data_IF_658882295048
#
_entry.id   IF_658882295048
#
_cell.length_a   1.000
_cell.length_b   1.000
_cell.length_c   1.000
_cell.angle_alpha   90.00
_cell.angle_beta   90.00
_cell.angle_gamma   90.00
#
_symmetry.space_group_name_H-M   'P 1'
#
loop_
_entity.id
_entity.type
_entity.pdbx_description
1 polymer ?
#
# COMPACT_ATOMS: atom_id res chain seq x y z
N UNK A 1 16.27 -23.92 -7.89
CA UNK A 1 15.58 -22.42 -7.79
C UNK A 1 15.57 -22.11 -9.26
N UNK A 2 13.95 -22.39 -9.52
CA UNK A 2 13.83 -21.43 -10.96
C UNK A 2 14.32 -19.85 -11.25
N UNK A 3 15.02 -20.09 -12.05
CA UNK A 3 15.60 -18.54 -12.26
C UNK A 3 14.61 -17.59 -12.71
N UNK A 4 13.92 -17.86 -13.69
CA UNK A 4 12.64 -16.81 -14.35
C UNK A 4 11.66 -16.25 -12.90
N UNK A 5 11.29 -17.08 -11.85
CA UNK A 5 10.57 -17.39 -10.53
C UNK A 5 11.21 -16.22 -9.98
N UNK A 6 12.89 -16.10 -9.55
CA UNK A 6 13.38 -15.47 -8.68
C UNK A 6 13.62 -13.95 -9.32
N UNK A 7 13.60 -13.82 -10.77
CA UNK A 7 13.86 -12.57 -11.74
C UNK A 7 12.08 -11.76 -11.30
N UNK A 8 11.05 -12.76 -11.30
CA UNK A 8 9.69 -12.50 -11.31
C UNK A 8 9.10 -11.62 -9.91
N UNK A 9 9.32 -12.32 -8.89
CA UNK A 9 9.48 -12.29 -7.55
C UNK A 9 10.27 -10.97 -7.31
N UNK A 10 11.37 -10.42 -7.84
CA UNK A 10 12.09 -9.21 -7.74
C UNK A 10 11.69 -8.14 -8.56
N UNK A 11 10.77 -8.16 -9.83
CA UNK A 11 10.65 -7.45 -10.25
C UNK A 11 8.96 -7.06 -10.16
N UNK A 12 8.18 -7.60 -8.98
CA UNK A 12 6.97 -7.69 -8.64
C UNK A 12 7.24 -7.22 -7.31
N UNK A 13 8.77 -7.02 -6.59
CA UNK A 13 8.65 -6.36 -4.82
C UNK A 13 9.29 -5.05 -5.84
N UNK A 14 9.86 -4.82 -6.72
CA UNK A 14 10.13 -3.33 -6.50
C UNK A 14 8.90 -2.38 -7.47
N UNK A 15 8.02 -3.24 -7.63
CA UNK A 15 6.98 -2.81 -8.04
C UNK A 15 5.65 -2.10 -6.98
N UNK A 16 6.19 -3.21 -6.04
CA UNK A 16 5.62 -2.80 -4.47
C UNK A 16 5.31 -1.94 -4.28
N UNK A 17 7.38 -1.80 -3.64
CA UNK A 17 7.98 -0.52 -3.17
C UNK A 17 7.64 0.82 -3.92
N UNK A 18 7.63 1.06 -5.13
CA UNK A 18 7.43 2.22 -6.31
C UNK A 18 5.93 2.70 -5.97
N UNK A 19 5.25 1.72 -6.29
CA UNK A 19 3.51 1.74 -6.15
C UNK A 19 3.20 2.60 -4.18
N UNK A 20 4.08 1.89 -3.13
CA UNK A 20 3.85 2.41 -1.90
C UNK A 20 4.37 3.75 -1.74
N UNK A 21 5.29 4.30 -2.13
CA UNK A 21 6.17 5.23 -3.14
C UNK A 21 5.30 6.34 -3.71
N UNK A 22 4.74 5.89 -3.96
CA UNK A 22 3.41 6.58 -5.11
C UNK A 22 2.22 7.25 -4.15
N UNK A 23 2.07 6.90 -2.75
CA UNK A 23 1.24 6.94 -2.24
C UNK A 23 1.18 8.24 -0.93
N UNK A 24 -0.16 9.12 -1.42
CA UNK A 24 -0.18 10.38 -1.32
C UNK A 24 0.46 10.73 0.51
N UNK A 25 1.58 11.36 1.44
CA UNK A 25 1.76 11.58 2.26
C UNK A 25 1.22 11.08 3.30
N UNK A 26 -0.29 11.49 3.47
CA UNK A 26 -0.88 10.71 4.39
C UNK A 26 -1.28 9.24 4.45
N UNK A 27 -1.64 8.93 3.15
CA UNK A 27 -1.66 7.55 3.31
C UNK A 27 -0.62 6.69 3.52
N UNK A 28 0.85 7.19 3.80
CA UNK A 28 1.94 6.67 4.01
C UNK A 28 2.23 6.64 5.30
N UNK A 29 1.57 7.77 5.78
CA UNK A 29 2.13 7.76 7.64
C UNK A 29 1.03 6.56 8.02
N UNK A 30 -0.66 6.68 7.46
CA UNK A 30 -0.89 5.76 7.90
C UNK A 30 -0.48 4.44 7.87
N UNK A 31 0.18 3.78 6.80
CA UNK A 31 0.58 2.61 6.41
C UNK A 31 1.81 2.46 7.44
N UNK A 32 2.90 3.24 7.96
CA UNK A 32 3.80 3.01 8.74
C UNK A 32 2.99 3.14 10.26
N UNK A 33 2.10 4.11 10.65
CA UNK A 33 1.46 3.86 12.00
C UNK A 33 0.70 1.69 12.44
N UNK A 34 0.00 1.47 11.02
CA UNK A 34 -0.55 0.48 10.79
C UNK A 34 0.35 -0.43 11.15
N UNK A 35 1.28 -0.86 10.40
CA UNK A 35 2.07 -2.08 10.02
C UNK A 35 3.56 -2.00 10.95
N UNK A 36 4.18 -0.65 11.01
CA UNK A 36 5.46 -0.83 11.84
C UNK A 36 5.26 -0.22 13.58
N UNK A 37 4.14 0.36 13.83
CA UNK A 37 4.29 0.84 15.28
C UNK A 37 2.26 -0.11 15.39
N UNK A 38 1.71 -1.27 14.90
CA UNK A 38 0.50 -2.03 15.20
C UNK A 38 -0.49 -1.31 15.87
N UNK A 39 -0.85 -0.14 15.23
CA UNK A 39 -1.44 1.06 15.96
C UNK A 39 -2.80 0.54 15.30
N UNK A 40 -3.99 0.63 15.91
CA UNK A 40 -5.51 0.30 15.06
C UNK A 40 -6.12 1.53 15.15
N UNK A 41 -7.22 1.53 14.47
CA UNK A 41 -7.55 2.51 13.68
C UNK A 41 -8.10 4.01 14.56
N UNK A 42 -8.50 3.16 15.50
CA UNK A 42 -9.19 4.67 16.35
C UNK A 42 -7.68 5.44 17.01
N UNK A 43 -6.57 4.74 17.44
CA UNK A 43 -5.32 5.03 18.06
C UNK A 43 -4.30 6.07 16.83
N UNK A 44 -4.77 5.03 15.59
CA UNK A 44 -4.13 6.52 14.22
C UNK A 44 -4.68 7.44 13.98
N UNK A 45 -6.48 7.33 14.53
CA UNK A 45 -7.65 8.34 14.65
C UNK A 45 -7.23 9.40 15.46
N UNK A 46 -6.29 9.25 16.57
CA UNK A 46 -6.26 10.18 17.53
C UNK A 46 -4.92 10.91 17.53
N UNK A 47 -3.37 10.03 16.61
CA UNK A 47 -2.30 10.77 16.23
C UNK A 47 -2.65 11.50 14.73
N UNK A 48 -3.43 11.23 14.22
CA UNK A 48 -3.91 12.23 12.79
C UNK A 48 -4.69 13.23 13.20
N UNK A 49 -5.09 13.35 13.85
CA UNK A 49 -6.36 14.49 14.65
C UNK A 49 -7.83 13.86 13.69
N UNK A 50 -7.98 13.23 13.45
CA UNK A 50 -9.35 12.38 12.66
C UNK A 50 -10.02 11.49 13.27
N UNK A 51 -11.37 11.57 12.56
CA UNK A 51 -12.18 10.32 13.06
C UNK A 51 -11.49 8.62 12.20
N UNK A 52 -11.91 7.64 13.62
CA UNK A 52 -11.56 6.40 12.87
C UNK A 52 -12.07 6.03 11.95
N UNK A 53 -13.78 6.46 11.13
CA UNK A 53 -14.02 6.41 9.99
C UNK A 53 -13.19 7.20 8.80
N UNK A 54 -12.54 8.20 9.25
CA UNK A 54 -11.55 8.65 8.20
C UNK A 54 -10.93 7.74 7.68
N UNK A 55 -10.20 7.20 9.16
CA UNK A 55 -8.69 6.39 8.77
C UNK A 55 -8.91 5.33 8.12
N UNK A 56 -10.17 4.56 8.49
CA UNK A 56 -11.00 3.75 7.44
C UNK A 56 -10.71 3.91 6.18
N UNK A 57 -10.96 5.11 5.84
CA UNK A 57 -11.72 5.81 4.10
C UNK A 57 -10.28 5.82 3.61
N UNK A 58 -9.19 6.74 4.39
CA UNK A 58 -7.82 6.54 4.24
C UNK A 58 -7.32 5.04 3.46
N UNK A 59 -7.57 4.36 4.29
CA UNK A 59 -7.13 3.35 3.92
C UNK A 59 -7.16 2.49 3.18
N UNK A 60 -8.82 2.46 2.83
CA UNK A 60 -9.35 1.72 1.55
C UNK A 60 -8.78 2.65 -0.18
N UNK A 61 -8.82 3.95 0.51
CA UNK A 61 -8.23 4.45 -0.50
C UNK A 61 -6.81 4.62 -1.16
N UNK A 62 -5.76 4.00 -0.02
CA UNK A 62 -4.34 3.48 0.05
C UNK A 62 -4.59 2.06 -0.65
N UNK A 63 -5.05 1.23 -0.24
CA UNK A 63 -5.27 0.26 -1.31
C UNK A 63 -5.78 0.09 -2.78
N UNK A 64 -6.91 1.15 -2.58
CA UNK A 64 -7.50 1.24 -3.90
C UNK A 64 -6.48 1.31 -5.19
N UNK A 65 -5.77 2.36 -4.85
CA UNK A 65 -4.27 3.26 -5.65
C UNK A 65 -2.88 1.99 -5.63
N UNK A 66 -2.92 1.18 -4.75
CA UNK A 66 -1.81 0.68 -4.56
C UNK A 66 -2.38 -0.64 -5.89
N UNK A 67 -2.93 -1.30 -5.78
CA UNK A 67 -4.17 -2.15 -6.89
C UNK A 67 -4.50 -1.40 -8.54
N UNK A 68 -4.27 -0.14 -8.34
CA UNK A 68 -4.39 0.02 -9.39
C UNK A 68 -3.07 0.28 -10.18
N UNK A 69 -2.10 1.11 -9.38
CA UNK A 69 -0.33 1.25 -9.56
C UNK A 69 0.26 -0.16 -10.19
N UNK A 70 -0.52 -1.08 -9.43
CA UNK A 70 0.15 -2.51 -9.36
C UNK A 70 -0.42 -3.29 -10.63
N UNK A 71 -1.95 -2.88 -11.30
CA UNK A 71 -2.30 -2.93 -12.24
C UNK A 71 -1.74 -2.56 -13.55
N UNK A 72 -1.52 -1.55 -13.29
CA UNK A 72 -0.77 -0.70 -14.39
C UNK A 72 0.69 -1.27 -14.86
N UNK A 73 1.61 -1.86 -13.82
CA UNK A 73 2.74 -2.05 -14.41
C UNK A 73 2.61 -3.66 -14.19
N UNK A 74 2.23 -4.46 -13.65
CA UNK A 74 1.70 -6.21 -13.98
C UNK A 74 1.38 -6.04 -15.33
N UNK A 75 1.94 -5.66 -16.40
CA UNK A 75 1.66 -6.22 -17.77
C UNK A 75 0.51 -7.22 -17.72
N UNK A 76 -0.66 -6.48 -18.25
CA UNK A 76 -1.85 -6.80 -18.83
C UNK A 76 -1.97 -8.36 -18.99
N UNK A 77 -2.29 -9.17 -18.08
CA UNK A 77 -2.27 -10.50 -18.26
C UNK A 77 -3.79 -10.00 -19.23
N UNK A 78 -3.46 -10.69 -20.53
CA UNK A 78 -5.41 -10.73 -21.28
C UNK A 78 -5.82 -11.69 -20.70
N UNK A 79 -7.31 -11.63 -20.34
CA UNK A 79 -8.07 -12.42 -20.03
C UNK A 79 -7.75 -13.76 -19.21
#
# INVERSE_FOLDING_TARGET
ADPLRALLDTDFRSAVIEAIDGLPPREKILRGLYYEEELNLKEIGAVLGVSESRVSQLHTQAVARLRASLRERLWTSPA
#
